data_IF_963328435821
#
_entry.id   IF_963328435821
#
_cell.length_a   1.000
_cell.length_b   1.000
_cell.length_c   1.000
_cell.angle_alpha   90.00
_cell.angle_beta   90.00
_cell.angle_gamma   90.00
#
_symmetry.space_group_name_H-M   'P 1'
#
loop_
_entity.id
_entity.type
_entity.pdbx_description
1 polymer ?
#
# COMPACT_ATOMS: atom_id res chain seq x y z
N UNK A 1 18.02 -15.01 -18.67
CA UNK A 1 16.86 -14.26 -17.85
C UNK A 1 16.88 -15.23 -16.30
N UNK A 2 17.10 -14.96 -15.20
CA UNK A 2 17.31 -16.04 -13.82
C UNK A 2 15.23 -15.77 -14.02
N UNK A 3 14.57 -17.02 -13.76
CA UNK A 3 13.48 -17.56 -13.51
C UNK A 3 13.59 -17.36 -12.35
N UNK A 4 12.93 -16.35 -10.96
CA UNK A 4 12.95 -16.87 -9.81
C UNK A 4 11.73 -17.59 -9.42
N UNK A 5 12.66 -18.82 -9.00
CA UNK A 5 12.03 -19.95 -8.45
C UNK A 5 11.21 -19.25 -7.64
N UNK A 6 9.70 -19.05 -7.66
CA UNK A 6 9.18 -18.72 -6.11
C UNK A 6 8.76 -19.58 -5.09
N UNK A 7 9.47 -20.87 -6.02
CA UNK A 7 8.66 -22.30 -4.99
C UNK A 7 10.11 -22.26 -3.98
N UNK A 8 11.16 -22.01 -4.19
CA UNK A 8 12.20 -21.60 -2.87
C UNK A 8 11.96 -21.05 -1.77
N UNK A 9 12.44 -22.21 -0.62
CA UNK A 9 11.86 -22.09 0.89
C UNK A 9 12.90 -20.47 1.39
N UNK A 10 13.31 -19.53 0.79
CA UNK A 10 13.67 -18.18 1.03
C UNK A 10 12.86 -16.94 0.87
N UNK A 11 11.58 -17.38 0.83
CA UNK A 11 10.29 -16.17 0.50
C UNK A 11 10.10 -15.65 1.89
N UNK A 12 10.62 -14.51 2.77
CA UNK A 12 10.37 -13.91 3.84
C UNK A 12 9.33 -13.46 3.72
N UNK A 13 8.06 -13.69 4.73
CA UNK A 13 6.41 -13.34 4.90
C UNK A 13 6.97 -11.92 5.80
N UNK A 14 7.29 -10.56 5.22
CA UNK A 14 7.32 -9.50 5.85
C UNK A 14 6.05 -8.64 5.88
N UNK A 15 5.34 -8.46 7.24
CA UNK A 15 4.46 -7.53 7.49
C UNK A 15 4.81 -6.37 7.95
N UNK A 16 4.56 -4.99 7.24
CA UNK A 16 5.06 -3.17 7.48
C UNK A 16 3.87 -2.70 8.20
N UNK A 17 4.48 -2.65 9.42
CA UNK A 17 2.88 -2.17 10.16
C UNK A 17 2.96 -0.52 10.05
N UNK A 18 1.60 -0.17 9.99
CA UNK A 18 1.88 1.46 10.09
C UNK A 18 0.94 2.31 11.24
N UNK A 19 0.99 2.96 11.89
CA UNK A 19 0.33 3.54 12.67
C UNK A 19 -1.19 4.09 12.63
N UNK A 20 -2.51 3.14 13.10
CA UNK A 20 -3.90 3.59 12.44
C UNK A 20 -4.02 4.97 13.21
N UNK A 21 -3.89 6.14 12.36
CA UNK A 21 -4.22 7.20 12.52
C UNK A 21 -6.10 7.45 13.04
N UNK A 22 -6.58 6.54 12.53
CA UNK A 22 -8.09 6.43 12.47
C UNK A 22 -8.39 5.88 13.97
N UNK A 23 -8.07 5.04 14.52
CA UNK A 23 -8.43 4.41 16.17
C UNK A 23 -7.98 5.57 17.24
N UNK A 24 -8.85 5.55 17.97
CA UNK A 24 -8.70 6.13 19.50
C UNK A 24 -7.47 5.24 20.14
N UNK A 25 -7.34 4.03 20.06
CA UNK A 25 -6.11 3.20 20.68
C UNK A 25 -4.84 4.24 20.35
N UNK A 26 -3.90 4.43 21.24
CA UNK A 26 -2.85 4.91 20.99
C UNK A 26 -1.77 4.28 19.82
N UNK A 27 -1.52 2.96 20.53
CA UNK A 27 -0.82 1.63 19.63
C UNK A 27 -1.86 0.83 18.89
N UNK A 28 -2.62 1.25 18.41
CA UNK A 28 -2.96 0.19 16.97
C UNK A 28 -2.58 1.10 15.81
N UNK A 29 -2.25 -0.43 15.19
CA UNK A 29 -1.11 -0.66 13.78
C UNK A 29 -2.27 -0.75 12.59
N UNK A 30 -2.06 -0.55 11.32
CA UNK A 30 -2.89 -1.26 10.10
C UNK A 30 -1.44 -2.38 9.46
N UNK A 31 -1.66 -3.62 9.33
CA UNK A 31 -0.74 -4.00 8.82
C UNK A 31 -1.02 -4.37 7.61
N UNK A 32 0.48 -4.34 6.44
CA UNK A 32 0.74 -5.00 5.25
C UNK A 32 1.49 -5.97 4.82
N UNK A 33 0.82 -7.12 4.38
CA UNK A 33 2.33 -8.13 3.86
C UNK A 33 2.39 -7.12 2.48
N UNK A 34 3.98 -7.59 2.39
CA UNK A 34 4.68 -7.54 1.53
C UNK A 34 5.04 -8.66 0.70
N UNK A 35 4.21 -8.27 -0.81
CA UNK A 35 4.20 -9.29 -1.83
C UNK A 35 4.62 -9.27 -3.01
N UNK A 36 5.31 -10.22 -3.70
CA UNK A 36 5.75 -9.75 -4.85
C UNK A 36 4.78 -10.69 -5.93
N UNK A 37 4.45 -9.95 -7.16
CA UNK A 37 3.20 -10.79 -7.86
C UNK A 37 4.11 -11.84 -8.77
N UNK A 38 3.91 -12.98 -8.91
CA UNK A 38 4.04 -14.19 -9.50
C UNK A 38 3.28 -14.34 -11.22
N UNK A 39 3.54 -13.78 -12.39
CA UNK A 39 2.75 -13.89 -13.74
C UNK A 39 2.64 -15.03 -14.08
N UNK A 40 1.61 -15.27 -14.94
CA UNK A 40 1.30 -16.40 -15.67
C UNK A 40 2.30 -17.02 -15.96
N UNK A 41 3.56 -16.19 -16.72
CA UNK A 41 4.86 -16.80 -17.69
C UNK A 41 5.16 -17.56 -16.54
N UNK A 42 5.77 -16.74 -15.06
CA UNK A 42 6.25 -17.14 -14.10
C UNK A 42 5.96 -18.73 -13.54
N UNK A 43 4.63 -18.99 -13.37
CA UNK A 43 3.85 -19.61 -13.04
C UNK A 43 4.27 -20.99 -14.39
N UNK A 44 3.86 -20.74 -16.01
CA UNK A 44 3.72 -21.67 -16.90
C UNK A 44 5.58 -22.20 -16.85
N UNK A 45 7.11 -21.29 -16.86
CA UNK A 45 8.09 -21.54 -16.44
C UNK A 45 8.46 -22.70 -15.66
N UNK A 46 7.80 -22.71 -14.35
CA UNK A 46 7.87 -23.71 -12.96
C UNK A 46 7.13 -24.92 -13.24
N UNK A 47 5.45 -24.91 -14.34
CA UNK A 47 5.24 -25.89 -14.51
C UNK A 47 5.98 -26.77 -15.16
N UNK A 48 6.90 -25.79 -16.42
CA UNK A 48 7.58 -26.67 -17.41
C UNK A 48 9.04 -27.32 -16.82
N UNK A 49 9.25 -26.46 -15.55
CA UNK A 49 11.01 -27.30 -15.12
C UNK A 49 10.46 -28.56 -14.46
N UNK A 50 9.53 -28.41 -13.96
CA UNK A 50 9.02 -29.56 -12.97
C UNK A 50 8.32 -30.96 -14.18
N UNK A 51 7.89 -30.42 -15.26
CA UNK A 51 7.45 -31.68 -15.88
C UNK A 51 7.65 -31.47 -17.33
N UNK A 52 8.33 -31.99 -17.92
CA UNK A 52 9.28 -31.94 -19.66
C UNK A 52 8.27 -32.06 -20.18
N UNK A 53 7.57 -33.02 -20.45
CA UNK A 53 6.56 -33.28 -21.29
C UNK A 53 5.17 -32.58 -21.72
N UNK A 54 5.65 -31.05 -20.76
CA UNK A 54 4.31 -30.51 -21.14
C UNK A 54 4.97 -29.28 -21.86
N UNK A 55 4.48 -29.12 -23.09
CA UNK A 55 4.39 -27.81 -24.02
C UNK A 55 4.31 -26.52 -23.08
N UNK A 56 5.41 -25.44 -22.59
CA UNK A 56 4.63 -24.19 -22.51
C UNK A 56 3.59 -23.55 -23.25
N UNK A 57 3.49 -23.77 -24.64
CA UNK A 57 2.72 -23.18 -25.50
C UNK A 57 1.50 -23.32 -25.41
N UNK A 58 1.43 -25.08 -24.62
CA UNK A 58 0.15 -25.46 -24.54
C UNK A 58 -0.25 -25.20 -23.20
N UNK A 59 0.07 -24.95 -22.25
CA UNK A 59 -0.34 -24.48 -21.05
C UNK A 59 -0.78 -23.23 -21.38
N UNK A 60 -0.15 -22.26 -21.87
CA UNK A 60 -0.37 -21.05 -22.35
C UNK A 60 -1.85 -20.89 -22.74
N UNK A 61 -1.87 -21.38 -24.02
CA UNK A 61 -3.18 -21.76 -24.58
C UNK A 61 -4.36 -22.20 -23.91
N UNK A 62 -4.08 -23.28 -23.58
CA UNK A 62 -5.14 -23.51 -22.14
C UNK A 62 -5.26 -22.39 -20.62
N UNK A 63 -4.46 -21.87 -20.67
CA UNK A 63 -4.72 -20.64 -19.66
C UNK A 63 -5.49 -19.80 -20.05
N UNK A 64 -4.93 -19.31 -21.71
CA UNK A 64 -6.41 -18.22 -22.34
C UNK A 64 -7.71 -18.71 -22.09
N UNK A 65 -7.88 -19.77 -22.60
CA UNK A 65 -9.20 -20.18 -22.92
C UNK A 65 -9.95 -20.72 -21.35
N UNK A 66 -9.02 -20.91 -20.40
CA UNK A 66 -9.93 -20.95 -19.03
C UNK A 66 -10.32 -19.63 -18.85
N UNK A 67 -9.86 -18.29 -18.99
CA UNK A 67 -9.78 -17.17 -18.95
C UNK A 67 -10.76 -16.40 -19.57
N UNK A 68 -10.94 -16.68 -20.95
CA UNK A 68 -11.69 -16.13 -21.34
C UNK A 68 -13.12 -16.84 -21.39
N UNK A 69 -13.55 -18.43 -20.77
CA UNK A 69 -14.50 -18.61 -20.33
C UNK A 69 -15.04 -18.64 -18.85
N UNK A 70 -13.97 -17.90 -18.10
CA UNK A 70 -14.48 -17.48 -16.59
C UNK A 70 -14.64 -16.60 -17.03
N UNK A 71 -14.42 -15.43 -17.41
CA UNK A 71 -14.86 -14.06 -17.91
C UNK A 71 -16.32 -14.01 -18.44
N UNK A 72 -16.34 -14.82 -19.54
CA UNK A 72 -17.73 -14.78 -20.31
C UNK A 72 -19.14 -15.71 -19.38
N UNK A 73 -18.25 -16.73 -18.30
CA UNK A 73 -19.42 -16.79 -17.18
C UNK A 73 -20.00 -15.89 -16.17
N UNK A 74 -18.94 -14.90 -15.74
CA UNK A 74 -19.11 -13.76 -15.18
C UNK A 74 -20.06 -12.44 -16.10
N UNK A 75 -20.12 -12.83 -16.85
CA UNK A 75 -20.89 -11.88 -18.15
C UNK A 75 -21.78 -11.79 -17.96
N UNK A 76 -22.60 -13.50 -17.94
CA UNK A 76 -23.76 -13.99 -17.70
C UNK A 76 -23.99 -14.57 -16.01
N UNK A 77 -23.53 -13.67 -15.57
CA UNK A 77 -24.11 -13.66 -13.90
C UNK A 77 -23.76 -15.26 -12.94
N UNK A 78 -23.29 -15.65 -13.29
CA UNK A 78 -22.47 -16.85 -13.27
C UNK A 78 -21.38 -16.68 -12.24
N UNK A 79 -21.32 -17.59 -11.00
CA UNK A 79 -20.26 -17.59 -10.29
C UNK A 79 -19.47 -18.62 -10.55
N UNK A 80 -18.12 -18.52 -10.72
CA UNK A 80 -17.15 -19.89 -11.36
C UNK A 80 -16.19 -20.20 -10.42
N UNK A 81 -15.80 -21.19 -10.04
CA UNK A 81 -14.89 -22.08 -9.43
C UNK A 81 -13.73 -21.49 -10.02
N UNK A 82 -12.41 -21.15 -9.33
CA UNK A 82 -11.20 -20.94 -9.73
C UNK A 82 -10.17 -22.36 -9.72
N UNK A 83 -10.40 -23.03 -9.85
CA UNK A 83 -9.32 -24.05 -10.35
C UNK A 83 -9.48 -25.05 -8.37
N UNK A 84 -10.49 -24.99 -7.84
CA UNK A 84 -10.80 -25.20 -6.71
C UNK A 84 -10.54 -24.49 -5.32
N UNK A 85 -9.67 -23.26 -6.10
CA UNK A 85 -9.33 -21.77 -5.26
C UNK A 85 -9.99 -21.37 -4.60
N UNK A 86 -11.00 -20.84 -5.17
CA UNK A 86 -12.30 -20.79 -4.39
C UNK A 86 -13.14 -20.20 -5.64
N UNK A 87 -13.97 -19.10 -5.29
CA UNK A 87 -15.49 -18.74 -6.13
C UNK A 87 -15.32 -17.10 -6.53
N UNK A 88 -15.20 -17.17 -7.73
CA UNK A 88 -15.37 -16.07 -8.54
C UNK A 88 -16.81 -15.58 -8.95
N UNK A 89 -17.20 -14.27 -8.78
CA UNK A 89 -18.77 -13.73 -8.40
C UNK A 89 -18.85 -12.45 -8.95
N UNK A 90 -19.64 -12.06 -9.44
CA UNK A 90 -20.24 -10.70 -9.25
C UNK A 90 -21.81 -10.37 -8.14
N UNK A 91 -20.99 -9.19 -7.71
CA UNK A 91 -22.12 -8.39 -7.04
C UNK A 91 -22.10 -6.69 -6.92
N UNK A 92 -23.37 -6.33 -6.47
CA UNK A 92 -23.46 -4.59 -6.36
C UNK A 92 -22.55 -4.24 -5.67
N UNK A 93 -21.92 -2.99 -6.41
CA UNK A 93 -20.66 -2.11 -5.97
C UNK A 93 -21.49 -0.91 -4.70
N UNK A 94 -21.47 -0.94 -3.63
CA UNK A 94 -21.98 -0.29 -3.00
C UNK A 94 -23.12 -0.20 -2.08
N UNK A 95 -23.98 0.53 -1.70
CA UNK A 95 -25.41 0.69 -1.34
C UNK A 95 -26.65 1.24 -2.27
N UNK A 96 -27.44 0.44 -2.30
CA UNK A 96 -28.86 1.09 -3.20
C UNK A 96 -29.79 1.49 -2.25
N UNK A 97 -29.89 2.76 -2.23
CA UNK A 97 -30.89 3.57 -1.52
C UNK A 97 -31.76 4.50 -2.29
N UNK A 98 -33.17 4.36 -1.75
CA UNK A 98 -34.45 4.85 -2.39
C UNK A 98 -35.40 4.54 -1.69
N UNK A 99 -36.94 4.74 -1.66
CA UNK A 99 -38.10 4.05 -1.01
C UNK A 99 -38.38 3.24 -2.62
N UNK A 100 -38.38 2.96 -3.71
CA UNK A 100 -38.32 2.25 -4.82
C UNK A 100 -36.79 2.23 -5.36
N UNK A 101 -36.10 1.82 -5.18
CA UNK A 101 -35.22 1.66 -6.29
C UNK A 101 -35.34 0.61 -7.41
N UNK A 102 -34.89 1.24 -8.42
CA UNK A 102 -35.15 0.64 -9.93
C UNK A 102 -34.09 0.29 -10.33
N UNK A 103 -33.39 -0.43 -12.02
CA UNK A 103 -32.60 -0.51 -12.42
C UNK A 103 -31.65 1.07 -12.27
N UNK A 104 -31.92 2.05 -12.61
CA UNK A 104 -31.02 3.22 -12.50
C UNK A 104 -30.52 3.83 -11.39
N UNK A 105 -30.95 2.95 -10.28
CA UNK A 105 -30.70 3.22 -8.43
C UNK A 105 -29.20 2.55 -8.36
N UNK A 106 -29.19 1.38 -9.54
CA UNK A 106 -28.16 0.24 -8.89
C UNK A 106 -26.52 1.15 -9.58
N UNK A 107 -25.59 1.65 -8.79
CA UNK A 107 -24.21 2.21 -9.20
C UNK A 107 -23.04 1.67 -9.73
N UNK A 108 -23.62 0.35 -9.73
CA UNK A 108 -22.84 -0.16 -10.87
C UNK A 108 -22.36 -2.13 -10.06
N UNK A 109 -21.42 -2.92 -10.59
CA UNK A 109 -21.26 -4.21 -9.98
C UNK A 109 -19.39 -4.45 -9.75
N UNK A 110 -19.40 -5.08 -9.23
CA UNK A 110 -17.65 -5.59 -8.72
C UNK A 110 -17.83 -6.79 -8.59
N UNK A 111 -16.50 -7.15 -8.93
CA UNK A 111 -15.66 -8.56 -8.92
C UNK A 111 -15.44 -8.79 -7.36
N UNK A 112 -16.13 -10.17 -7.20
CA UNK A 112 -15.31 -10.59 -5.70
C UNK A 112 -14.68 -12.08 -5.59
N UNK A 113 -14.29 -12.15 -4.77
CA UNK A 113 -13.24 -13.52 -5.03
C UNK A 113 -13.85 -14.40 -3.24
N UNK A 114 -13.80 -15.74 -3.71
CA UNK A 114 -14.52 -16.10 -1.99
C UNK A 114 -13.34 -17.46 -1.94
N UNK A 115 -12.30 -17.16 -1.11
CA UNK A 115 -11.38 -18.71 -1.48
C UNK A 115 -12.25 -19.67 -0.52
N UNK A 116 -11.79 -21.25 -1.44
CA UNK A 116 -12.23 -22.25 -0.35
C UNK A 116 -11.51 -22.29 0.85
N UNK A 117 -12.07 -23.70 1.51
CA UNK A 117 -11.38 -23.79 2.44
C UNK A 117 -10.15 -23.99 2.90
N UNK A 118 -9.75 -25.05 2.13
CA UNK A 118 -8.40 -25.37 1.69
C UNK A 118 -7.71 -24.27 1.19
N UNK A 119 -7.89 -23.21 0.50
CA UNK A 119 -6.96 -22.05 0.13
C UNK A 119 -6.71 -20.93 1.27
N UNK A 120 -7.39 -21.38 2.43
CA UNK A 120 -7.81 -20.21 3.55
C UNK A 120 -7.08 -21.07 5.20
N UNK A 121 -7.16 -22.78 4.87
CA UNK A 121 -6.19 -22.89 5.79
C UNK A 121 -4.44 -23.25 5.37
N UNK A 122 -4.79 -22.98 3.93
CA UNK A 122 -3.13 -22.59 3.54
C UNK A 122 -2.80 -21.24 3.90
N UNK A 123 -3.27 -19.98 3.50
CA UNK A 123 -2.87 -19.09 4.42
C UNK A 123 -2.83 -18.96 5.99
N UNK A 124 -4.25 -19.42 6.22
CA UNK A 124 -3.73 -19.75 7.93
C UNK A 124 -2.65 -20.25 8.90
N UNK A 125 -2.29 -20.87 8.14
CA UNK A 125 -0.87 -21.58 8.39
C UNK A 125 0.53 -20.78 8.37
N UNK A 126 0.58 -19.70 7.12
CA UNK A 126 1.64 -19.09 7.36
C UNK A 126 1.94 -17.98 8.54
N UNK A 127 3.46 -18.43 8.80
CA UNK A 127 3.91 -17.71 10.28
C UNK A 127 4.91 -16.47 9.35
N UNK A 128 4.79 -15.28 10.82
CA UNK A 128 5.26 -14.24 9.41
C UNK A 128 7.14 -14.55 10.73
N UNK A 129 8.12 -14.00 8.97
CA UNK A 129 9.12 -14.34 9.65
C UNK A 129 9.82 -12.58 9.92
N UNK A 130 9.02 -11.58 9.84
CA UNK A 130 9.93 -10.44 9.16
C UNK A 130 8.51 -9.32 9.82
N UNK A 131 8.84 -8.77 10.61
CA UNK A 131 7.99 -7.54 11.10
C UNK A 131 8.62 -5.92 11.19
N UNK A 132 8.18 -5.11 10.21
CA UNK A 132 9.09 -3.55 10.19
C UNK A 132 7.86 -2.70 10.32
N UNK A 133 8.28 -1.76 11.38
CA UNK A 133 7.53 -0.48 11.36
C UNK A 133 8.12 0.53 10.80
N UNK A 134 6.56 1.01 9.49
CA UNK A 134 7.16 2.07 8.80
C UNK A 134 7.20 3.45 9.84
N UNK A 135 8.15 3.86 9.65
CA UNK A 135 8.98 5.23 9.67
C UNK A 135 7.77 6.45 9.51
N UNK A 136 7.10 7.02 9.92
CA UNK A 136 6.05 8.26 9.51
C UNK A 136 6.85 9.48 9.41
N UNK A 137 7.98 9.78 9.99
CA UNK A 137 8.75 10.78 10.71
C UNK A 137 8.67 11.59 9.42
N UNK A 138 7.98 12.81 9.58
CA UNK A 138 8.34 13.40 8.66
C UNK A 138 10.01 13.85 8.29
N UNK A 139 10.24 13.75 7.18
CA UNK A 139 11.87 14.32 6.40
C UNK A 139 11.95 15.55 5.63
N UNK A 140 12.70 16.35 6.54
CA UNK A 140 13.29 17.59 5.59
C UNK A 140 14.17 17.20 4.37
N UNK A 141 13.49 17.57 2.87
CA UNK A 141 14.63 16.71 2.09
C UNK A 141 15.77 18.20 1.38
N UNK A 142 14.83 19.28 1.32
CA UNK A 142 15.96 20.26 1.21
C UNK A 142 15.20 21.95 1.39
N UNK A 143 16.42 22.84 2.61
CA UNK A 143 16.27 23.88 2.85
C UNK A 143 16.57 25.10 1.57
N UNK A 144 15.55 25.66 0.81
CA UNK A 144 16.02 26.78 -0.36
C UNK A 144 15.63 28.49 0.16
N UNK A 145 16.63 28.95 0.17
CA UNK A 145 16.55 30.70 0.55
C UNK A 145 15.50 30.82 -0.50
N UNK A 146 14.73 31.75 -0.76
CA UNK A 146 14.08 32.28 -1.81
C UNK A 146 14.42 32.84 -2.33
N UNK A 147 15.71 33.60 -1.52
CA UNK A 147 15.73 35.21 -2.33
C UNK A 147 17.13 34.63 -3.16
N UNK A 148 17.85 34.06 -3.08
CA UNK A 148 19.36 33.43 -3.77
C UNK A 148 19.45 32.28 -4.57
N UNK A 149 17.79 31.21 -4.25
CA UNK A 149 17.35 30.24 -4.76
C UNK A 149 18.69 29.06 -4.54
N UNK A 150 19.43 29.52 -3.57
CA UNK A 150 20.79 28.65 -3.07
C UNK A 150 19.91 27.45 -1.74
N UNK A 151 20.67 26.67 -1.92
CA UNK A 151 20.39 25.27 -0.67
C UNK A 151 21.44 25.68 0.26
N UNK A 152 20.65 26.33 1.60
CA UNK A 152 21.14 27.03 2.38
C UNK A 152 20.99 25.96 4.17
N UNK A 153 21.58 25.62 4.66
CA UNK A 153 21.56 25.00 6.37
C UNK A 153 21.02 26.21 7.75
N UNK A 154 22.00 27.46 7.20
CA UNK A 154 21.44 28.72 7.77
C UNK A 154 20.88 29.27 7.31
N UNK A 155 19.82 29.35 8.16
CA UNK A 155 18.53 30.33 7.36
C UNK A 155 18.47 31.77 8.19
N UNK A 156 18.87 32.73 7.56
CA UNK A 156 18.73 34.39 7.74
C UNK A 156 17.17 34.96 8.01
N UNK A 157 17.60 35.50 9.39
CA UNK A 157 16.21 35.95 9.75
C UNK A 157 15.90 37.13 8.93
N UNK A 158 14.48 36.92 8.80
CA UNK A 158 13.75 37.95 7.88
C UNK A 158 13.69 37.44 6.08
N UNK A 159 13.99 36.38 6.09
CA UNK A 159 14.58 35.92 4.68
C UNK A 159 12.94 34.86 4.28
N UNK A 160 13.08 34.71 2.73
CA UNK A 160 11.35 33.54 3.11
C UNK A 160 12.58 32.29 2.30
N UNK A 161 12.00 31.47 3.09
CA UNK A 161 12.38 30.09 2.93
C UNK A 161 11.63 28.89 2.31
N UNK A 162 11.97 28.29 1.47
CA UNK A 162 10.72 26.90 1.08
C UNK A 162 11.64 25.65 1.65
N UNK A 163 11.03 25.09 2.26
CA UNK A 163 11.06 23.89 2.64
C UNK A 163 10.06 22.47 1.92
N UNK A 164 11.06 21.72 1.29
CA UNK A 164 10.58 20.52 0.66
C UNK A 164 10.74 19.63 1.74
N UNK A 165 9.86 18.53 1.25
CA UNK A 165 9.62 17.28 2.93
C UNK A 165 8.83 16.82 2.18
N UNK A 166 9.00 15.25 2.62
CA UNK A 166 8.19 13.99 2.47
C UNK A 166 7.96 13.56 3.96
N UNK A 167 6.32 13.27 3.53
CA UNK A 167 5.50 12.99 4.74
C UNK A 167 5.36 14.37 6.00
N UNK A 168 5.42 15.13 5.46
CA UNK A 168 5.18 16.85 6.39
C UNK A 168 3.85 16.98 6.11
N UNK A 169 2.87 16.84 7.06
CA UNK A 169 1.63 17.75 7.11
C UNK A 169 1.12 18.67 7.95
N UNK A 170 1.25 19.83 7.74
CA UNK A 170 1.03 21.14 8.80
C UNK A 170 -1.02 21.00 8.84
N UNK A 171 -1.11 20.27 9.90
CA UNK A 171 -2.60 20.26 10.05
C UNK A 171 -3.04 20.41 11.69
N UNK A 172 -3.51 21.46 12.05
CA UNK A 172 -4.19 21.06 13.17
C UNK A 172 -4.36 22.94 13.79
N UNK A 173 -4.65 22.70 15.43
CA UNK A 173 -4.45 24.05 15.77
C UNK A 173 -3.72 24.98 16.23
N UNK A 174 -2.54 24.16 16.46
CA UNK A 174 -1.18 24.32 16.64
C UNK A 174 -0.41 23.79 15.61
N UNK A 175 -0.56 24.45 14.42
CA UNK A 175 -0.24 23.76 13.20
C UNK A 175 1.29 24.37 13.34
N UNK A 176 2.54 24.42 12.84
CA UNK A 176 2.84 24.64 12.51
C UNK A 176 4.62 24.86 12.64
N UNK A 177 5.64 25.45 12.10
CA UNK A 177 6.97 25.26 11.89
C UNK A 177 7.75 26.68 13.49
N UNK A 178 8.50 25.29 14.11
CA UNK A 178 8.91 26.03 15.49
C UNK A 178 10.74 26.03 15.35
N UNK A 179 11.06 26.97 15.84
CA UNK A 179 12.49 26.72 15.99
C UNK A 179 12.75 26.75 17.76
N UNK A 180 13.42 25.41 18.03
CA UNK A 180 13.79 25.64 19.35
C UNK A 180 15.37 25.49 19.59
N UNK A 181 15.61 26.47 20.35
CA UNK A 181 17.01 26.86 21.03
C UNK A 181 17.65 25.30 21.01
N UNK A 182 18.95 25.60 20.87
CA UNK A 182 20.28 24.35 21.03
C UNK A 182 20.42 24.99 22.70
N UNK A 183 20.51 23.86 23.47
CA UNK A 183 21.45 24.12 24.69
C UNK A 183 22.97 24.26 24.40
N UNK A 184 23.80 24.58 25.38
CA UNK A 184 25.22 24.52 25.28
C UNK A 184 25.99 23.42 24.90
N UNK A 185 25.28 22.32 24.88
CA UNK A 185 25.94 20.69 24.08
C UNK A 185 25.68 20.59 22.55
N UNK A 186 24.84 21.38 22.17
CA UNK A 186 23.83 21.85 21.10
C UNK A 186 22.80 21.04 20.86
N UNK A 187 22.43 20.39 21.96
CA UNK A 187 20.95 19.67 21.94
C UNK A 187 19.71 20.41 21.52
N UNK A 188 18.76 19.97 21.14
CA UNK A 188 17.37 20.97 21.11
C UNK A 188 16.56 20.59 22.75
N UNK A 189 16.75 22.07 23.24
CA UNK A 189 15.92 22.31 24.68
C UNK A 189 14.34 21.70 24.09
N UNK A 190 14.50 20.95 25.36
CA UNK A 190 12.77 20.53 25.02
C UNK A 190 11.79 21.01 25.76
N UNK A 191 12.12 22.23 26.44
CA UNK A 191 11.24 23.28 27.17
C UNK A 191 10.70 24.15 25.88
N UNK A 192 9.39 23.41 25.48
CA UNK A 192 8.39 23.72 23.81
C UNK A 192 8.53 25.53 24.37
N UNK A 193 8.40 25.79 25.91
CA UNK A 193 8.19 27.14 26.28
C UNK A 193 8.72 28.30 25.68
N UNK A 194 10.26 27.87 25.11
CA UNK A 194 10.63 28.18 24.78
C UNK A 194 11.08 28.51 23.45
N UNK A 195 10.14 27.88 22.37
CA UNK A 195 10.32 27.78 20.84
C UNK A 195 9.73 28.75 20.08
N UNK A 196 10.48 29.43 19.22
CA UNK A 196 9.58 30.43 18.46
C UNK A 196 8.84 29.83 17.25
N UNK A 197 7.76 30.20 17.18
CA UNK A 197 6.89 30.09 15.42
C UNK A 197 6.89 30.68 14.85
N UNK A 198 7.02 30.49 13.78
CA UNK A 198 7.13 31.08 12.44
C UNK A 198 5.72 31.72 11.90
N UNK A 199 5.56 32.78 12.14
CA UNK A 199 4.69 34.00 12.47
C UNK A 199 3.94 33.84 10.72
N UNK A 200 4.34 33.42 9.75
CA UNK A 200 3.25 33.32 8.67
C UNK A 200 4.45 32.00 7.76
N UNK A 201 3.38 30.77 7.75
CA UNK A 201 3.62 29.55 6.60
C UNK A 201 2.46 29.05 5.42
N UNK A 202 3.13 29.28 4.55
CA UNK A 202 2.53 29.13 3.23
C UNK A 202 2.16 27.57 2.97
N UNK A 203 1.50 26.45 2.86
CA UNK A 203 1.34 25.00 2.23
C UNK A 203 1.33 25.12 0.59
N UNK A 204 1.95 24.98 -0.08
CA UNK A 204 1.74 24.83 -1.65
C UNK A 204 1.41 23.30 -1.94
#
# INVERSE_FOLDING_TARGET
MSTSNFKNADSILSVTLRKNQFSAEENSFIGRVTRNTVTLENLIASISETNAGVSPYMIQHVANLLGDEMLSACQNAKAVDVLGLGTLYISVAGSVSGENPGESSIPGFKLNFTPSISAQETVDSLKVDKVIIADLSPVIDRIINTFNQNEERNLLKGKGVKITSTKLKILGDDAGIWFAPLDTEGNVNKDETTWVQVSKTVTI
#
